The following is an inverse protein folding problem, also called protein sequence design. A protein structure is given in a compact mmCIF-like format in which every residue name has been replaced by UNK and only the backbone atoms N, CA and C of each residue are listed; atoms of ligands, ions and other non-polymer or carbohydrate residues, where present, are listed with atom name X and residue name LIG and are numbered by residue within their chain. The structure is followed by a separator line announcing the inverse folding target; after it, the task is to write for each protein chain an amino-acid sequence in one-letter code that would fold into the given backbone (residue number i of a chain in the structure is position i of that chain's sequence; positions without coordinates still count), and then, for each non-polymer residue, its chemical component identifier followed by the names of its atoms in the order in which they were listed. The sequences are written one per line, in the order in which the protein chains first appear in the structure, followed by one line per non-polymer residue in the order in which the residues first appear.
data_IF_420989511263
#
_entry.id   IF_420989511263
#
_cell.length_a   1.000
_cell.length_b   1.000
_cell.length_c   1.000
_cell.angle_alpha   90.00
_cell.angle_beta   90.00
_cell.angle_gamma   90.00
#
_symmetry.space_group_name_H-M   'P 1'
#
loop_
_entity.id
_entity.type
_entity.pdbx_description
1 polymer ?
#
# COMPACT_ATOMS: atom_id res chain seq x y z
N UNK A 1 32.82 51.60 24.18
CA UNK A 1 31.45 51.51 24.43
C UNK A 1 30.41 50.29 24.37
N UNK A 2 30.97 49.08 24.82
CA UNK A 2 29.38 48.71 26.17
C UNK A 2 29.06 47.69 25.19
N UNK A 3 29.79 46.60 25.62
CA UNK A 3 28.77 45.46 26.58
C UNK A 3 27.44 44.82 25.97
N UNK A 4 27.29 43.45 26.16
CA UNK A 4 27.56 42.58 26.86
C UNK A 4 27.31 41.15 26.25
N UNK A 5 28.26 40.24 27.19
CA UNK A 5 28.17 38.98 27.60
C UNK A 5 27.18 38.37 28.52
N UNK A 6 26.38 37.27 28.43
CA UNK A 6 26.59 36.32 29.63
C UNK A 6 25.95 34.75 28.90
N UNK A 7 27.02 33.74 29.79
CA UNK A 7 26.66 32.85 29.62
C UNK A 7 25.90 32.06 30.62
N UNK A 8 25.24 30.89 30.56
CA UNK A 8 25.67 29.96 31.96
C UNK A 8 24.56 28.94 32.32
N UNK A 9 24.50 27.38 32.28
CA UNK A 9 24.12 26.30 33.09
C UNK A 9 22.77 26.03 33.51
N UNK A 10 22.37 24.97 33.65
CA UNK A 10 22.78 23.61 33.79
C UNK A 10 21.53 22.94 34.64
N UNK A 11 20.95 21.72 34.30
CA UNK A 11 20.82 20.55 35.13
C UNK A 11 20.73 18.97 34.38
N UNK A 12 21.16 18.05 35.58
CA UNK A 12 21.04 17.32 34.99
C UNK A 12 19.92 16.69 36.03
N UNK A 13 19.56 15.02 35.71
CA UNK A 13 18.92 13.93 36.38
C UNK A 13 17.64 13.91 35.79
N UNK A 14 16.94 12.34 35.61
CA UNK A 14 17.66 11.02 35.82
C UNK A 14 16.76 9.89 35.41
N UNK A 15 17.35 9.29 35.62
CA UNK A 15 16.75 7.44 35.44
C UNK A 15 15.69 7.32 35.93
N UNK A 16 14.65 6.77 35.31
CA UNK A 16 13.76 5.21 36.35
C UNK A 16 13.39 4.40 35.14
N UNK A 17 14.07 3.15 35.31
CA UNK A 17 13.71 1.59 34.91
C UNK A 17 12.02 1.36 35.84
N UNK A 18 11.60 0.98 35.43
CA UNK A 18 10.83 -0.08 36.54
C UNK A 18 10.25 -1.50 35.47
N UNK A 19 11.14 -2.50 35.63
CA UNK A 19 10.71 -3.84 35.12
C UNK A 19 8.94 -4.00 36.52
N UNK A 20 8.07 -4.88 36.35
CA UNK A 20 7.38 -5.72 37.21
C UNK A 20 7.10 -6.91 36.66
N UNK A 21 7.95 -7.50 37.62
CA UNK A 21 7.93 -9.57 37.77
C UNK A 21 6.85 -9.96 38.26
N UNK A 22 6.39 -10.94 38.45
CA UNK A 22 5.67 -12.20 39.43
C UNK A 22 4.17 -12.01 39.44
N UNK A 23 3.28 -12.60 39.70
CA UNK A 23 3.09 -13.77 40.32
C UNK A 23 2.48 -15.19 40.05
N UNK A 24 2.77 -16.01 38.95
CA UNK A 24 2.60 -17.27 39.72
C UNK A 24 0.77 -17.59 40.10
N UNK A 25 0.91 -19.44 39.06
CA UNK A 25 -0.05 -19.74 39.85
C UNK A 25 -0.06 -21.06 39.00
N UNK A 26 0.95 -22.02 39.59
CA UNK A 26 0.96 -24.04 39.23
C UNK A 26 -0.25 -24.12 40.16
N UNK A 27 -1.53 -24.76 39.17
CA UNK A 27 -1.39 -26.47 39.70
C UNK A 27 -1.70 -27.56 38.63
N UNK A 28 -0.68 -28.69 38.86
CA UNK A 28 -0.47 -30.24 38.23
C UNK A 28 -1.28 -31.08 38.88
N UNK A 29 -2.31 -31.76 38.54
CA UNK A 29 -2.43 -33.46 38.99
C UNK A 29 -2.74 -33.82 37.79
N UNK A 30 -1.83 -35.29 37.51
CA UNK A 30 -1.90 -36.87 36.77
C UNK A 30 -3.02 -37.60 37.84
N UNK A 31 -3.67 -38.04 37.58
CA UNK A 31 -3.76 -39.63 38.10
C UNK A 31 -3.97 -40.66 36.76
N UNK A 32 -3.53 -41.58 36.33
CA UNK A 32 -3.82 -42.32 35.80
C UNK A 32 -4.39 -43.71 36.69
N UNK A 33 -5.25 -44.27 36.52
CA UNK A 33 -4.98 -46.01 36.87
C UNK A 33 -5.81 -46.97 35.81
N UNK A 34 -5.04 -47.59 34.93
CA UNK A 34 -5.40 -49.27 34.96
C UNK A 34 -6.23 -49.73 35.23
N UNK A 35 -6.77 -51.20 35.05
CA UNK A 35 -7.14 -51.71 33.74
C UNK A 35 -7.77 -53.30 34.82
N UNK A 36 -8.93 -53.61 33.69
CA UNK A 36 -8.79 -55.34 33.37
C UNK A 36 -10.12 -55.74 34.04
N UNK A 37 -10.75 -56.34 32.64
CA UNK A 37 -11.68 -57.63 32.28
C UNK A 37 -12.17 -58.59 33.52
N UNK A 38 -13.36 -59.25 33.50
CA UNK A 38 -13.63 -60.06 32.40
C UNK A 38 -14.80 -60.73 31.93
N UNK A 39 -15.26 -61.54 31.26
CA UNK A 39 -15.97 -62.45 31.01
C UNK A 39 -17.24 -63.02 31.47
N UNK A 40 -18.30 -63.61 30.48
CA UNK A 40 -19.26 -64.84 30.42
C UNK A 40 -20.12 -64.55 29.59
N UNK A 41 -21.31 -64.97 28.51
CA UNK A 41 -20.71 -66.24 27.79
C UNK A 41 -21.54 -66.35 26.77
N UNK A 42 -21.43 -66.87 25.70
CA UNK A 42 -22.08 -67.20 24.56
C UNK A 42 -23.04 -67.71 24.34
N UNK A 43 -24.43 -67.96 24.19
CA UNK A 43 -24.83 -69.19 23.56
C UNK A 43 -26.10 -68.91 22.32
N UNK A 44 -26.15 -69.18 21.46
CA UNK A 44 -26.66 -69.65 20.07
C UNK A 44 -28.33 -69.91 20.34
N UNK A 45 -29.25 -68.96 19.54
CA UNK A 45 -30.17 -69.63 18.36
C UNK A 45 -31.35 -68.69 17.75
N UNK A 46 -31.57 -69.02 16.71
CA UNK A 46 -32.82 -69.06 15.28
C UNK A 46 -34.24 -68.48 16.13
N UNK A 47 -35.13 -67.78 15.80
CA UNK A 47 -36.29 -68.06 14.94
C UNK A 47 -36.94 -66.81 15.32
N UNK A 48 -37.71 -66.13 13.78
CA UNK A 48 -38.76 -65.96 13.51
C UNK A 48 -40.17 -65.94 14.34
N UNK A 49 -40.44 -64.31 13.82
CA UNK A 49 -42.36 -64.02 13.46
C UNK A 49 -43.35 -63.39 14.36
N UNK A 50 -43.70 -62.53 14.26
CA UNK A 50 -45.36 -61.81 14.24
C UNK A 50 -45.64 -60.87 15.74
N UNK A 51 -45.73 -59.67 15.31
CA UNK A 51 -46.53 -58.88 15.73
C UNK A 51 -47.48 -58.76 17.07
N UNK A 52 -47.53 -57.97 17.67
CA UNK A 52 -48.62 -56.86 17.93
C UNK A 52 -48.94 -56.05 19.39
N UNK A 53 -48.80 -55.08 19.23
CA UNK A 53 -49.25 -53.97 19.99
C UNK A 53 -49.51 -54.35 21.36
N UNK A 54 -48.53 -53.00 22.44
CA UNK A 54 -49.53 -52.71 23.22
C UNK A 54 -48.70 -50.95 24.12
N UNK A 55 -49.16 -49.82 23.38
CA UNK A 55 -48.85 -48.64 23.39
C UNK A 55 -48.15 -48.68 24.85
N UNK A 56 -47.00 -47.54 24.81
CA UNK A 56 -46.54 -46.60 26.35
C UNK A 56 -46.02 -45.95 25.61
N UNK A 57 -46.80 -44.61 26.15
CA UNK A 57 -46.38 -43.10 25.50
C UNK A 57 -44.99 -42.78 26.22
N UNK A 58 -43.85 -42.70 25.28
CA UNK A 58 -42.79 -41.87 25.26
C UNK A 58 -43.22 -40.55 24.26
N UNK A 59 -43.33 -39.49 25.37
CA UNK A 59 -43.45 -38.29 25.25
C UNK A 59 -41.93 -38.73 23.86
N UNK A 60 -41.47 -38.23 23.22
CA UNK A 60 -40.60 -37.63 22.65
C UNK A 60 -40.23 -36.56 22.65
N UNK A 61 -39.41 -36.00 23.54
CA UNK A 61 -38.59 -34.89 23.40
C UNK A 61 -38.42 -34.45 22.58
N UNK A 62 -38.80 -33.64 21.21
CA UNK A 62 -38.31 -33.02 20.08
C UNK A 62 -37.28 -32.07 20.53
N UNK A 63 -36.09 -32.75 20.10
CA UNK A 63 -35.17 -32.34 19.94
C UNK A 63 -35.13 -31.44 18.95
N UNK A 64 -35.82 -29.85 18.55
CA UNK A 64 -35.75 -29.44 17.80
C UNK A 64 -34.46 -28.99 17.23
N UNK A 65 -33.64 -30.42 16.54
CA UNK A 65 -32.80 -30.45 15.56
C UNK A 65 -33.09 -29.28 14.60
N UNK A 66 -33.32 -28.51 14.72
CA UNK A 66 -33.28 -26.76 13.46
C UNK A 66 -31.89 -27.31 12.59
N UNK A 67 -31.32 -28.14 12.21
CA UNK A 67 -30.86 -27.97 11.07
C UNK A 67 -30.98 -26.74 10.02
N UNK A 68 -31.73 -26.02 10.11
CA UNK A 68 -31.51 -24.81 9.53
C UNK A 68 -31.05 -23.58 10.15
N UNK A 69 -30.89 -23.80 11.55
CA UNK A 69 -30.41 -22.60 12.62
C UNK A 69 -29.20 -22.58 11.90
N UNK A 70 -29.59 -20.97 11.32
CA UNK A 70 -27.74 -20.05 11.15
C UNK A 70 -26.95 -20.37 12.43
N UNK A 71 -25.93 -20.67 13.23
CA UNK A 71 -25.29 -20.28 14.02
C UNK A 71 -24.37 -19.46 14.20
N UNK A 72 -23.43 -19.16 12.75
CA UNK A 72 -21.60 -18.88 12.95
C UNK A 72 -22.19 -18.14 11.66
N UNK A 73 -20.88 -17.03 11.19
CA UNK A 73 -20.53 -16.09 11.16
C UNK A 73 -19.50 -16.11 10.17
N UNK A 74 -18.68 -15.82 8.52
CA UNK A 74 -17.42 -15.99 8.34
C UNK A 74 -17.70 -14.67 7.26
N UNK A 75 -16.48 -13.77 7.71
CA UNK A 75 -16.47 -12.65 6.44
C UNK A 75 -14.91 -12.85 6.13
N UNK A 76 -14.13 -13.29 4.52
CA UNK A 76 -13.30 -13.36 4.09
C UNK A 76 -13.14 -12.41 2.98
N UNK A 77 -11.96 -11.95 2.17
CA UNK A 77 -11.73 -11.37 1.34
C UNK A 77 -10.51 -11.78 0.74
N UNK A 78 -10.25 -11.65 -0.86
CA UNK A 78 -9.38 -12.40 -1.27
C UNK A 78 -7.91 -11.07 -0.97
N UNK A 79 -8.47 -10.10 -1.14
CA UNK A 79 -7.71 -8.87 -0.76
C UNK A 79 -7.96 -7.85 0.58
N UNK A 80 -6.69 -7.98 1.67
CA UNK A 80 -6.60 -6.93 2.50
C UNK A 80 -6.02 -5.59 2.07
N UNK A 81 -5.40 -5.76 0.99
CA UNK A 81 -4.81 -4.00 0.72
C UNK A 81 -5.59 -3.66 -0.70
N UNK A 82 -6.27 -2.58 -0.61
CA UNK A 82 -6.94 -1.99 -2.40
C UNK A 82 -6.39 -0.77 -2.33
N UNK A 83 -6.29 -0.17 -3.67
CA UNK A 83 -5.77 1.10 -4.30
C UNK A 83 -7.51 1.86 -4.37
N UNK A 84 -7.23 3.18 -3.74
CA UNK A 84 -8.30 3.94 -4.07
C UNK A 84 -8.69 4.48 -5.28
N UNK A 85 -10.33 4.12 -5.06
CA UNK A 85 -11.58 4.02 -6.21
C UNK A 85 -11.17 2.54 -7.35
N UNK A 86 -10.57 1.63 -6.39
CA UNK A 86 -10.19 0.24 -7.05
C UNK A 86 -11.37 -0.49 -5.98
N UNK A 87 -11.36 -1.70 -6.25
CA UNK A 87 -13.07 -2.37 -5.68
C UNK A 87 -12.87 -4.01 -5.35
N UNK A 88 -13.15 -4.77 -4.44
CA UNK A 88 -12.88 -6.39 -4.38
C UNK A 88 -14.07 -6.97 -3.58
N UNK A 89 -14.40 -8.14 -4.01
CA UNK A 89 -15.58 -8.88 -3.37
C UNK A 89 -15.33 -8.91 -2.03
N UNK A 90 -16.31 -9.14 -1.09
CA UNK A 90 -16.33 -9.18 -0.18
C UNK A 90 -17.07 -11.19 0.29
N UNK A 91 -16.36 -12.13 0.94
CA UNK A 91 -17.23 -13.42 0.94
C UNK A 91 -17.65 -13.62 2.45
N UNK A 92 -19.14 -13.21 2.65
CA UNK A 92 -20.08 -13.47 3.82
C UNK A 92 -20.35 -15.01 3.85
N UNK A 93 -20.25 -15.41 4.97
CA UNK A 93 -20.77 -16.88 4.93
C UNK A 93 -21.51 -17.39 5.83
N UNK A 94 -22.40 -18.56 6.26
CA UNK A 94 -23.24 -18.35 7.40
C UNK A 94 -22.75 -20.24 7.23
N UNK A 95 -23.01 -20.65 8.65
CA UNK A 95 -23.01 -21.91 8.75
C UNK A 95 -24.03 -22.57 9.79
N UNK A 96 -24.56 -23.65 9.12
CA UNK A 96 -25.68 -23.89 9.78
C UNK A 96 -25.97 -25.38 10.91
N UNK A 97 -26.63 -25.68 11.70
CA UNK A 97 -27.12 -26.73 12.54
C UNK A 97 -26.32 -27.94 11.77
N UNK A 98 -26.63 -27.85 11.11
CA UNK A 98 -26.78 -29.42 9.88
C UNK A 98 -25.33 -29.61 9.42
N UNK A 99 -24.35 -28.77 10.05
CA UNK A 99 -23.02 -28.61 9.30
C UNK A 99 -22.99 -28.00 8.00
N UNK A 100 -23.70 -27.72 7.28
CA UNK A 100 -23.66 -27.04 6.00
C UNK A 100 -23.26 -25.28 5.85
N UNK A 101 -22.65 -24.91 5.05
CA UNK A 101 -22.18 -23.20 4.93
C UNK A 101 -22.71 -23.11 3.81
N UNK A 102 -23.40 -21.64 3.49
CA UNK A 102 -23.95 -21.08 2.35
C UNK A 102 -23.13 -19.86 2.32
N UNK A 103 -23.22 -19.01 0.71
CA UNK A 103 -22.96 -17.78 1.01
C UNK A 103 -24.03 -16.83 1.37
N UNK A 104 -23.55 -16.03 1.29
CA UNK A 104 -25.01 -14.99 2.06
C UNK A 104 -24.87 -13.44 1.49
N UNK A 105 -24.26 -13.76 -0.62
CA UNK A 105 -24.05 -11.97 -0.48
C UNK A 105 -25.41 -11.85 -1.16
N UNK A 106 -26.53 -12.39 -1.43
CA UNK A 106 -27.92 -12.07 -1.71
C UNK A 106 -28.67 -11.45 -0.19
N UNK A 107 -28.19 -11.59 0.47
CA UNK A 107 -29.17 -11.95 1.76
C UNK A 107 -28.87 -10.00 2.64
N UNK A 108 -29.99 -10.09 3.15
CA UNK A 108 -30.12 -8.69 3.59
C UNK A 108 -29.15 -8.36 5.33
N UNK A 109 -27.34 -8.54 4.61
CA UNK A 109 -26.30 -8.33 5.74
C UNK A 109 -26.65 -6.63 6.04
N UNK A 110 -26.48 -6.53 6.97
CA UNK A 110 -25.90 -5.07 7.51
C UNK A 110 -24.34 -5.44 7.95
N UNK A 111 -24.18 -4.23 6.68
CA UNK A 111 -22.26 -4.08 7.07
C UNK A 111 -21.95 -3.04 8.00
N UNK A 112 -21.16 -3.28 8.36
CA UNK A 112 -20.44 -1.79 9.61
C UNK A 112 -19.36 -1.91 9.13
N UNK A 113 -18.29 -0.62 9.15
CA UNK A 113 -17.39 -0.17 8.86
C UNK A 113 -16.76 0.82 9.72
N UNK A 114 -15.40 0.33 10.31
CA UNK A 114 -14.95 1.26 11.51
C UNK A 114 -14.80 2.72 11.09
N UNK A 115 -13.99 3.20 9.59
CA UNK A 115 -14.60 4.29 9.21
C UNK A 115 -14.66 4.49 8.07
N UNK A 116 -15.78 4.96 7.41
CA UNK A 116 -16.62 5.15 6.42
C UNK A 116 -15.81 6.38 5.45
N UNK A 117 -14.94 7.06 5.69
CA UNK A 117 -14.00 7.28 5.02
C UNK A 117 -13.02 6.78 3.84
N UNK A 118 -12.56 5.57 4.71
CA UNK A 118 -11.61 4.68 3.91
C UNK A 118 -12.14 3.87 2.78
N UNK A 119 -13.59 3.34 3.60
CA UNK A 119 -14.01 2.67 2.48
C UNK A 119 -15.26 2.51 2.72
N UNK A 120 -16.34 2.00 1.29
CA UNK A 120 -17.62 1.66 1.69
C UNK A 120 -17.93 0.45 0.77
N UNK A 121 -18.96 -0.02 1.14
CA UNK A 121 -19.60 -1.44 0.61
C UNK A 121 -21.04 -1.17 0.53
N UNK A 122 -21.24 -1.54 -1.40
CA UNK A 122 -22.69 -1.93 -1.77
C UNK A 122 -23.35 -2.90 -1.28
N UNK A 123 -24.80 -3.35 -1.42
CA UNK A 123 -25.49 -4.39 -1.28
C UNK A 123 -25.16 -5.31 -1.57
N UNK A 124 -24.66 -5.21 -2.51
CA UNK A 124 -23.85 -7.25 -2.65
C UNK A 124 -22.64 -7.16 -2.00
N UNK A 125 -21.89 -6.64 -1.42
CA UNK A 125 -21.22 -6.94 -0.92
C UNK A 125 -19.74 -6.60 -1.43
N UNK A 126 -19.54 -5.53 -2.29
CA UNK A 126 -18.53 -4.73 -3.32
C UNK A 126 -18.37 -3.88 -2.58
N UNK A 127 -17.00 -4.31 -2.01
CA UNK A 127 -16.59 -2.82 -1.23
C UNK A 127 -15.44 -1.95 -2.44
N UNK A 128 -15.48 -0.97 -1.93
CA UNK A 128 -14.58 0.35 -3.04
C UNK A 128 -13.38 1.10 -2.10
N UNK A 129 -12.42 1.28 -2.43
CA UNK A 129 -11.29 2.04 -1.72
C UNK A 129 -12.11 3.79 -1.64
N UNK A 130 -12.06 4.45 -0.72
CA UNK A 130 -12.04 5.94 -1.21
C UNK A 130 -10.70 6.38 -0.55
N UNK A 131 -10.68 6.90 0.38
CA UNK A 131 -9.24 7.14 1.36
C UNK A 131 -7.87 6.54 1.64
N UNK A 132 -7.04 6.80 1.55
CA UNK A 132 -6.19 5.94 2.14
C UNK A 132 -6.21 5.93 3.90
N UNK A 133 -5.70 4.95 4.07
CA UNK A 133 -6.08 4.63 5.56
C UNK A 133 -6.19 3.10 5.69
N UNK A 134 -6.68 2.46 7.21
CA UNK A 134 -6.74 1.52 7.66
C UNK A 134 -8.07 1.14 8.37
N UNK A 135 -9.23 0.20 8.03
CA UNK A 135 -10.34 0.29 8.90
C UNK A 135 -10.95 -1.57 9.05
N UNK A 136 -11.23 -1.97 10.14
CA UNK A 136 -11.93 -2.84 10.25
C UNK A 136 -13.18 -3.10 9.72
N UNK A 137 -14.05 -4.31 9.23
CA UNK A 137 -14.96 -4.29 8.33
C UNK A 137 -15.68 -5.73 9.29
N UNK A 138 -17.16 -5.80 9.18
CA UNK A 138 -17.47 -6.81 9.44
C UNK A 138 -18.87 -6.89 9.14
N UNK A 139 -20.25 -7.99 9.29
CA UNK A 139 -21.63 -7.56 9.14
C UNK A 139 -22.58 -8.19 10.05
N UNK A 140 -23.79 -7.96 10.00
CA UNK A 140 -24.62 -8.85 11.32
C UNK A 140 -26.28 -9.14 10.23
N UNK A 141 -26.59 -10.15 10.70
CA UNK A 141 -27.54 -10.96 9.91
C UNK A 141 -28.29 -11.40 11.21
N UNK A 142 -29.72 -11.53 11.40
CA UNK A 142 -30.30 -12.24 12.59
C UNK A 142 -29.79 -12.06 13.84
N UNK A 143 -29.27 -11.08 14.46
CA UNK A 143 -28.70 -10.96 15.51
C UNK A 143 -27.26 -11.28 15.49
N UNK A 144 -27.09 -12.26 14.75
CA UNK A 144 -25.13 -12.68 14.86
C UNK A 144 -24.59 -11.75 14.50
N UNK A 145 -23.01 -11.62 14.93
CA UNK A 145 -22.10 -10.72 14.15
C UNK A 145 -20.77 -11.73 13.64
N UNK A 146 -20.63 -11.52 12.72
CA UNK A 146 -19.34 -12.28 11.56
C UNK A 146 -17.95 -11.92 12.48
N UNK A 147 -16.69 -12.50 12.11
CA UNK A 147 -15.68 -12.29 12.72
C UNK A 147 -15.82 -10.55 11.73
N UNK A 148 -14.60 -9.99 12.33
CA UNK A 148 -14.16 -8.67 11.93
C UNK A 148 -13.31 -8.77 10.73
N UNK A 149 -12.59 -8.60 9.60
CA UNK A 149 -11.58 -8.10 8.53
C UNK A 149 -11.26 -6.87 8.61
N UNK A 150 -9.96 -6.86 8.81
CA UNK A 150 -9.00 -5.47 8.54
C UNK A 150 -8.60 -5.24 7.00
N UNK A 151 -9.40 -4.08 6.44
CA UNK A 151 -8.52 -3.47 4.89
C UNK A 151 -7.90 -2.49 5.12
N UNK A 152 -6.97 -2.36 4.30
CA UNK A 152 -5.96 -1.27 4.14
C UNK A 152 -6.42 -0.57 2.42
N UNK A 153 -6.28 0.84 2.33
CA UNK A 153 -6.38 1.04 1.41
C UNK A 153 -5.47 2.41 1.31
N UNK A 154 -4.77 2.02 -0.17
CA UNK A 154 -3.44 2.49 -0.39
C UNK A 154 -4.11 3.43 -1.64
N UNK A 155 -2.74 4.52 -2.05
CA UNK A 155 -3.21 5.45 -2.98
C UNK A 155 -3.23 4.73 -4.34
N UNK A 156 -4.55 5.18 -4.99
CA UNK A 156 -4.68 5.24 -6.14
C UNK A 156 -3.81 5.21 -7.42
N UNK A 157 -3.02 5.57 -7.32
CA UNK A 157 -1.29 6.27 -8.14
C UNK A 157 -1.34 4.59 -8.56
N UNK A 158 -1.18 4.33 -9.67
CA UNK A 158 -0.49 2.78 -9.99
C UNK A 158 0.44 2.85 -11.12
N UNK A 159 1.38 1.80 -11.23
CA UNK A 159 1.99 2.12 -12.63
C UNK A 159 1.06 2.08 -13.81
N UNK A 160 1.59 2.92 -14.72
CA UNK A 160 1.02 2.61 -16.22
C UNK A 160 1.13 1.41 -17.14
N UNK A 161 0.10 1.10 -17.16
CA UNK A 161 0.00 -0.69 -17.97
C UNK A 161 -0.06 -1.77 -17.12
N UNK A 162 -0.24 -1.32 -15.52
CA UNK A 162 -0.03 -1.94 -14.42
C UNK A 162 0.97 -3.29 -13.54
N UNK A 163 2.32 -2.79 -14.47
CA UNK A 163 3.27 -3.81 -14.28
C UNK A 163 4.67 -2.51 -14.57
N UNK A 164 5.67 -2.83 -14.12
CA UNK A 164 6.68 -1.98 -13.95
C UNK A 164 7.46 -1.88 -15.84
N UNK A 165 8.01 -1.41 -16.43
CA UNK A 165 8.77 -1.76 -17.20
C UNK A 165 7.60 -1.72 -18.96
N UNK A 166 6.29 -1.37 -18.74
CA UNK A 166 5.64 -1.25 -19.24
C UNK A 166 5.68 -0.07 -20.23
N UNK A 167 5.49 -1.17 -21.93
CA UNK A 167 6.13 -1.07 -23.02
C UNK A 167 4.84 0.30 -24.00
N UNK A 168 3.97 0.24 -23.54
CA UNK A 168 2.89 1.12 -24.19
C UNK A 168 3.22 2.55 -24.18
N UNK A 169 3.58 3.29 -25.67
CA UNK A 169 3.53 4.42 -25.60
C UNK A 169 2.92 5.50 -25.89
N UNK A 170 1.43 5.04 -24.99
CA UNK A 170 0.59 5.67 -25.18
C UNK A 170 -0.64 6.04 -23.80
N UNK A 171 -0.20 5.13 -23.05
CA UNK A 171 -0.85 5.20 -21.90
C UNK A 171 -0.37 6.05 -20.84
N UNK A 172 0.59 7.09 -20.53
CA UNK A 172 1.37 7.85 -19.94
C UNK A 172 0.56 9.04 -19.61
N UNK A 173 -0.19 8.94 -20.30
CA UNK A 173 -1.01 10.79 -20.38
C UNK A 173 -2.23 10.36 -19.23
N UNK A 174 -2.79 9.18 -18.48
CA UNK A 174 -3.54 9.02 -17.32
C UNK A 174 -2.86 9.47 -16.32
N UNK A 175 -4.06 9.03 -15.25
CA UNK A 175 -3.48 9.15 -13.58
C UNK A 175 -2.64 7.69 -13.17
N UNK A 176 -1.26 7.36 -13.89
CA UNK A 176 -0.63 6.65 -13.25
C UNK A 176 0.75 7.08 -13.71
N UNK A 177 1.93 6.11 -12.89
CA UNK A 177 3.40 6.71 -13.46
C UNK A 177 3.98 5.53 -14.47
N UNK A 178 4.71 5.87 -15.13
CA UNK A 178 5.53 5.07 -15.77
C UNK A 178 6.51 4.96 -15.16
N UNK A 179 7.15 3.90 -14.85
CA UNK A 179 8.24 2.68 -13.83
C UNK A 179 8.89 1.83 -14.76
N UNK A 180 9.90 2.03 -14.53
CA UNK A 180 11.22 0.72 -15.12
C UNK A 180 12.36 0.55 -14.24
N UNK A 181 12.30 -0.89 -13.95
CA UNK A 181 13.43 -1.45 -13.42
C UNK A 181 14.85 -0.86 -14.05
N UNK A 182 15.86 -1.15 -13.57
CA UNK A 182 17.05 -0.99 -14.10
C UNK A 182 18.00 -2.40 -13.65
N UNK A 183 18.20 -2.77 -15.53
CA UNK A 183 18.42 -4.10 -15.55
C UNK A 183 20.18 -4.23 -15.50
N UNK A 184 20.86 -2.75 -15.27
CA UNK A 184 22.74 -3.38 -15.29
C UNK A 184 23.33 -1.67 -14.87
N UNK A 185 24.60 -1.85 -14.60
CA UNK A 185 25.80 -0.39 -14.02
C UNK A 185 24.86 -0.08 -12.55
N UNK A 186 24.60 1.36 -12.67
CA UNK A 186 24.38 2.38 -11.16
C UNK A 186 23.07 1.49 -11.50
N UNK A 187 21.77 1.65 -12.35
CA UNK A 187 20.70 1.82 -12.72
C UNK A 187 20.13 0.10 -12.02
N UNK A 188 21.23 -0.66 -11.96
CA UNK A 188 20.37 -2.28 -11.52
C UNK A 188 19.87 -2.63 -10.16
N UNK A 189 18.57 -3.34 -10.55
CA UNK A 189 17.58 -3.95 -9.51
C UNK A 189 17.39 -2.42 -8.49
N UNK A 190 17.15 -1.13 -9.73
CA UNK A 190 16.49 -0.57 -8.51
C UNK A 190 14.93 0.05 -9.77
N UNK A 191 13.74 0.50 -9.07
CA UNK A 191 12.97 1.28 -9.59
C UNK A 191 13.24 3.02 -10.02
N UNK A 192 12.66 3.14 -11.07
CA UNK A 192 12.91 4.40 -11.94
C UNK A 192 11.37 4.92 -12.26
N UNK A 193 10.69 6.60 -11.96
CA UNK A 193 10.09 6.85 -12.41
C UNK A 193 9.68 7.91 -13.67
N UNK A 194 9.60 7.62 -14.59
CA UNK A 194 9.02 9.05 -15.53
C UNK A 194 8.91 9.76 -14.84
N UNK A 195 8.72 11.38 -15.65
CA UNK A 195 8.21 12.50 -15.12
C UNK A 195 6.17 12.33 -14.77
N UNK A 196 5.59 12.55 -13.91
CA UNK A 196 4.47 12.65 -13.85
C UNK A 196 3.52 13.59 -15.03
N UNK A 197 2.06 12.44 -15.96
CA UNK A 197 1.39 13.61 -16.47
C UNK A 197 0.65 14.55 -15.49
N UNK A 198 0.43 15.66 -16.24
CA UNK A 198 -0.83 16.62 -15.69
C UNK A 198 -1.84 16.21 -14.59
N UNK A 199 -2.15 15.11 -15.14
CA UNK A 199 -3.50 14.50 -14.58
C UNK A 199 -2.62 13.72 -13.28
N UNK A 200 -1.71 13.01 -13.08
CA UNK A 200 -0.90 12.75 -11.97
C UNK A 200 -0.92 13.82 -11.21
N UNK A 201 -0.32 15.00 -11.49
CA UNK A 201 -0.44 16.44 -10.64
C UNK A 201 -1.59 16.98 -9.94
N UNK A 202 -2.72 17.19 -10.91
CA UNK A 202 -4.03 17.36 -10.27
C UNK A 202 -4.67 16.58 -9.13
N UNK A 203 -4.32 15.03 -9.72
CA UNK A 203 -5.27 14.26 -8.95
C UNK A 203 -4.28 14.27 -6.86
N UNK A 204 -3.26 14.32 -7.01
CA UNK A 204 -2.18 14.30 -6.27
C UNK A 204 -2.33 15.94 -5.50
N UNK A 205 -3.40 17.32 -6.04
CA UNK A 205 -3.49 18.24 -5.23
C UNK A 205 -2.49 19.09 -5.69
N UNK A 206 -1.59 18.92 -6.84
CA UNK A 206 -0.14 19.65 -7.01
C UNK A 206 -0.81 20.95 -7.96
N UNK A 207 0.24 21.89 -7.40
CA UNK A 207 0.00 23.12 -8.53
C UNK A 207 1.05 23.46 -8.49
N UNK A 208 0.79 24.54 -9.86
CA UNK A 208 1.94 25.41 -10.94
C UNK A 208 2.30 26.32 -10.04
N UNK A 209 3.79 26.34 -9.80
CA UNK A 209 4.18 27.63 -8.91
C UNK A 209 5.77 27.51 -9.57
N UNK A 210 5.88 28.53 -10.37
CA UNK A 210 7.75 28.63 -11.28
C UNK A 210 8.33 29.75 -10.47
N UNK A 211 7.86 30.08 -9.24
CA UNK A 211 8.69 31.17 -8.12
C UNK A 211 9.76 30.33 -7.88
N UNK A 212 10.65 31.19 -7.46
CA UNK A 212 11.87 30.10 -6.64
C UNK A 212 11.49 30.41 -4.90
N UNK A 213 10.33 30.82 -4.42
CA UNK A 213 9.88 30.50 -3.24
C UNK A 213 8.89 29.79 -2.99
N UNK A 214 8.70 28.70 -4.19
CA UNK A 214 7.44 27.60 -4.56
C UNK A 214 7.70 26.47 -3.35
N UNK A 215 6.26 26.14 -2.67
CA UNK A 215 6.84 25.18 -1.36
C UNK A 215 5.31 24.36 -1.40
N UNK A 216 5.58 23.37 -1.02
CA UNK A 216 4.61 22.26 -0.71
C UNK A 216 4.40 21.36 -2.27
N UNK A 217 3.48 20.75 -2.55
CA UNK A 217 3.10 20.52 -3.96
C UNK A 217 2.70 21.09 -4.57
N UNK A 218 4.23 21.43 -5.60
CA UNK A 218 4.42 22.21 -6.71
C UNK A 218 5.09 21.19 -7.86
N UNK A 219 5.05 21.93 -9.18
CA UNK A 219 5.87 21.90 -10.26
C UNK A 219 5.92 23.20 -10.80
N UNK A 220 6.83 23.18 -11.85
CA UNK A 220 7.23 24.59 -12.38
C UNK A 220 6.91 25.03 -13.64
N UNK A 221 6.72 24.14 -14.40
CA UNK A 221 6.21 23.83 -15.68
C UNK A 221 5.58 23.03 -16.12
N UNK A 222 5.04 22.81 -17.73
CA UNK A 222 4.58 21.43 -18.38
C UNK A 222 5.19 21.75 -19.71
N UNK A 223 5.09 20.34 -20.52
CA UNK A 223 5.12 20.36 -21.65
C UNK A 223 4.51 19.13 -22.28
N UNK A 224 3.60 19.29 -23.87
CA UNK A 224 2.96 18.39 -24.27
C UNK A 224 3.41 18.06 -25.14
N UNK A 225 4.11 16.44 -25.03
CA UNK A 225 5.19 15.37 -26.08
C UNK A 225 4.70 15.31 -27.02
N UNK A 226 5.51 15.45 -28.09
CA UNK A 226 5.17 15.27 -29.55
C UNK A 226 5.40 13.73 -29.88
N UNK A 227 6.09 12.65 -29.90
CA UNK A 227 6.38 11.27 -29.65
C UNK A 227 5.50 10.19 -29.24
N UNK A 228 4.59 10.93 -28.07
CA UNK A 228 3.84 10.14 -26.99
C UNK A 228 2.81 10.61 -26.76
N UNK A 229 1.60 10.32 -26.25
CA UNK A 229 0.19 11.10 -26.05
C UNK A 229 0.80 11.60 -24.21
N UNK A 230 0.40 13.00 -23.97
CA UNK A 230 0.43 13.29 -22.66
C UNK A 230 1.09 14.84 -22.75
N UNK A 231 0.47 15.48 -21.50
CA UNK A 231 1.19 16.70 -20.67
C UNK A 231 1.87 16.30 -19.67
N UNK A 232 3.08 16.72 -19.71
CA UNK A 232 3.83 16.09 -18.38
C UNK A 232 4.51 17.48 -17.44
N UNK A 233 4.49 17.42 -16.24
CA UNK A 233 5.05 18.20 -15.68
C UNK A 233 7.01 18.20 -15.59
N UNK A 234 7.27 19.75 -15.39
CA UNK A 234 8.62 19.74 -15.20
C UNK A 234 8.98 20.50 -13.89
N UNK A 235 10.00 20.29 -12.99
CA UNK A 235 10.05 20.56 -12.06
C UNK A 235 11.67 21.03 -12.31
N UNK A 236 11.15 22.78 -11.03
CA UNK A 236 12.54 23.10 -10.44
C UNK A 236 13.02 22.00 -9.76
N UNK A 237 14.32 22.52 -9.56
CA UNK A 237 15.42 22.04 -8.80
C UNK A 237 15.40 22.84 -7.11
N UNK A 238 15.13 24.22 -7.04
CA UNK A 238 14.77 25.29 -6.08
C UNK A 238 13.51 25.25 -5.50
N UNK A 239 13.53 25.63 -4.43
CA UNK A 239 12.17 26.26 -3.68
C UNK A 239 12.05 26.83 -2.44
N UNK A 240 11.57 27.46 -1.66
CA UNK A 240 11.72 28.05 -0.06
C UNK A 240 12.22 27.12 0.43
N UNK A 241 13.07 27.49 1.26
CA UNK A 241 13.90 26.74 2.31
C UNK A 241 14.71 25.49 2.04
N UNK A 242 14.75 25.22 0.85
CA UNK A 242 15.43 24.33 0.11
C UNK A 242 17.05 24.58 0.71
N UNK A 243 17.89 23.65 0.52
CA UNK A 243 19.34 23.33 0.64
C UNK A 243 19.86 23.59 -0.20
N UNK A 244 20.32 24.91 0.14
CA UNK A 244 21.42 25.84 -1.11
C UNK A 244 22.48 25.63 -0.49
N UNK A 245 23.42 25.22 0.47
CA UNK A 245 24.85 25.10 0.40
C UNK A 245 25.18 23.68 -0.24
N UNK A 246 26.18 24.09 -1.51
CA UNK A 246 26.50 23.25 -2.07
C UNK A 246 27.60 22.07 -1.69
N UNK A 247 28.33 22.36 -0.17
CA UNK A 247 28.99 21.47 0.56
C UNK A 247 28.03 20.72 1.58
N UNK A 248 26.93 21.02 1.45
CA UNK A 248 25.71 19.62 2.69
C UNK A 248 25.34 18.59 1.60
N UNK A 249 25.43 17.47 2.40
CA UNK A 249 25.11 16.13 2.06
C UNK A 249 24.06 16.31 1.62
N UNK A 250 23.11 17.13 2.07
CA UNK A 250 21.29 17.14 1.20
C UNK A 250 21.54 18.01 0.41
N UNK A 251 22.64 18.60 -0.09
CA UNK A 251 22.56 19.99 -1.06
C UNK A 251 21.42 19.09 -2.66
N UNK A 252 20.24 20.53 -2.58
CA UNK A 252 18.79 20.54 -2.50
C UNK A 252 17.75 20.02 -2.61
N UNK A 253 18.34 19.76 -0.92
CA UNK A 253 16.80 18.88 -0.33
C UNK A 253 15.53 20.24 -0.52
N UNK A 254 14.75 19.57 0.19
CA UNK A 254 13.16 20.42 0.27
C UNK A 254 13.24 21.40 -1.35
N UNK A 255 13.63 21.09 -2.29
CA UNK A 255 13.27 21.37 -3.61
C UNK A 255 12.30 21.37 -4.43
N UNK A 256 11.71 21.26 -5.65
CA UNK A 256 10.24 20.56 -5.98
C UNK A 256 10.21 19.09 -6.28
N UNK A 257 11.63 19.22 -7.36
CA UNK A 257 11.85 17.46 -7.32
C UNK A 257 12.25 16.69 -6.36
N UNK A 258 12.83 17.12 -5.28
CA UNK A 258 12.70 16.48 -3.93
C UNK A 258 11.81 15.94 -3.09
N UNK A 259 11.27 17.43 -3.17
CA UNK A 259 9.47 17.10 -2.11
C UNK A 259 8.66 16.40 -3.20
N UNK A 260 8.19 15.95 -4.61
CA UNK A 260 8.37 15.01 -5.43
C UNK A 260 8.59 13.89 -5.02
N UNK A 261 9.58 13.58 -4.87
CA UNK A 261 10.43 12.24 -4.97
C UNK A 261 10.07 11.94 -3.40
N UNK A 262 9.68 12.66 -2.18
CA UNK A 262 9.27 12.58 -1.23
C UNK A 262 7.65 12.17 -1.01
N UNK A 263 7.23 12.67 -1.94
CA UNK A 263 5.79 12.77 -1.86
C UNK A 263 5.57 11.02 -2.20
N UNK A 264 6.33 10.54 -2.93
CA UNK A 264 6.25 9.03 -3.88
C UNK A 264 6.15 8.16 -2.16
N UNK A 265 7.52 8.37 -1.69
CA UNK A 265 7.87 7.93 -0.49
C UNK A 265 6.43 7.90 0.71
N UNK A 266 6.06 9.24 1.03
CA UNK A 266 4.92 9.44 1.82
C UNK A 266 3.62 8.44 1.17
N UNK A 267 3.19 8.43 -0.44
CA UNK A 267 2.31 7.83 -0.76
C UNK A 267 2.46 6.10 -0.39
N UNK A 268 3.73 5.79 -0.45
CA UNK A 268 4.27 4.35 -0.45
C UNK A 268 3.55 3.88 -1.91
N UNK A 269 4.27 4.77 -3.08
CA UNK A 269 4.24 4.24 -4.39
C UNK A 269 4.61 3.00 -4.38
N UNK A 270 4.03 1.74 -5.09
CA UNK A 270 4.33 0.64 -5.50
C UNK A 270 4.98 -0.25 -4.43
N UNK A 271 4.58 0.34 -2.84
CA UNK A 271 4.93 -0.05 -1.54
C UNK A 271 6.15 0.27 -1.67
N UNK A 272 6.93 1.12 -1.83
CA UNK A 272 8.38 1.50 -1.71
C UNK A 272 8.06 2.49 -0.56
N UNK A 273 9.40 3.14 0.27
CA UNK A 273 9.04 3.97 0.92
C UNK A 273 10.45 4.51 1.51
N UNK A 274 11.45 4.60 -0.24
CA UNK A 274 12.55 5.18 -0.18
C UNK A 274 12.63 5.50 -1.23
N UNK A 275 11.80 6.39 -2.30
CA UNK A 275 11.81 7.43 -3.12
C UNK A 275 12.55 8.71 -2.98
N UNK A 276 13.53 8.96 -4.09
CA UNK A 276 14.52 9.78 -3.66
C UNK A 276 15.05 10.34 -4.89
N UNK A 277 15.70 11.27 -5.45
CA UNK A 277 16.40 11.94 -6.45
C UNK A 277 17.66 11.03 -7.21
N UNK A 278 17.29 10.33 -8.07
CA UNK A 278 18.27 9.84 -8.67
C UNK A 278 19.81 10.38 -8.99
N UNK A 279 20.56 9.93 -8.59
CA UNK A 279 22.12 9.95 -9.27
C UNK A 279 22.30 10.17 -10.57
N UNK A 280 22.91 10.85 -11.22
CA UNK A 280 23.59 11.04 -12.66
C UNK A 280 23.67 9.68 -13.17
N UNK A 281 24.64 8.98 -12.82
CA UNK A 281 25.00 7.71 -12.83
C UNK A 281 24.28 6.71 -13.29
N UNK A 282 23.20 6.57 -12.02
CA UNK A 282 22.14 5.64 -11.83
C UNK A 282 21.03 5.96 -13.40
N UNK A 283 21.01 7.31 -13.81
CA UNK A 283 19.92 7.56 -14.92
C UNK A 283 20.48 7.35 -16.01
N UNK A 284 22.09 7.70 -16.20
CA UNK A 284 22.82 7.46 -17.36
C UNK A 284 23.19 6.13 -17.41
N UNK A 285 23.20 4.85 -16.58
CA UNK A 285 23.19 3.67 -16.79
C UNK A 285 21.97 3.35 -17.22
N UNK A 286 20.86 3.58 -17.08
CA UNK A 286 19.38 3.09 -17.21
C UNK A 286 19.30 3.40 -18.81
N UNK A 287 19.37 4.64 -19.03
CA UNK A 287 19.34 4.80 -20.69
C UNK A 287 20.10 4.25 -21.11
N UNK A 288 21.92 3.85 -21.04
CA UNK A 288 22.77 3.18 -21.80
C UNK A 288 21.99 1.87 -21.99
N UNK A 289 21.87 1.32 -20.98
CA UNK A 289 21.60 0.14 -21.19
C UNK A 289 20.13 -0.33 -21.79
N UNK A 290 19.41 0.36 -21.79
CA UNK A 290 17.69 0.22 -21.86
C UNK A 290 17.25 1.22 -23.40
N UNK A 291 18.53 1.98 -23.86
CA UNK A 291 18.51 2.81 -24.97
C UNK A 291 17.15 3.60 -24.96
N UNK A 292 16.81 4.44 -25.98
CA UNK A 292 15.63 5.24 -26.08
C UNK A 292 14.17 4.79 -25.53
N UNK A 293 14.24 5.50 -24.20
CA UNK A 293 13.13 5.15 -23.12
C UNK A 293 11.67 5.81 -23.46
N UNK A 294 12.09 6.89 -24.28
CA UNK A 294 10.25 7.07 -25.50
C UNK A 294 10.71 6.29 -26.46
N UNK A 295 10.99 5.97 -26.81
CA UNK A 295 11.17 4.57 -28.23
C UNK A 295 10.19 3.45 -27.58
N UNK A 296 10.94 2.98 -26.22
CA UNK A 296 11.01 1.58 -26.10
C UNK A 296 9.83 1.40 -24.67
N UNK A 297 9.39 2.66 -24.07
CA UNK A 297 9.05 2.12 -22.94
C UNK A 297 7.67 3.66 -22.50
N UNK A 298 7.49 4.42 -23.30
CA UNK A 298 6.89 5.65 -23.75
C UNK A 298 6.92 6.50 -22.48
N UNK A 299 8.42 6.86 -21.86
CA UNK A 299 8.59 8.16 -21.16
C UNK A 299 8.57 9.24 -21.86
N UNK A 300 8.20 10.78 -21.61
CA UNK A 300 8.39 11.57 -21.62
C UNK A 300 9.88 12.07 -22.22
N UNK A 301 10.47 12.65 -23.38
CA UNK A 301 11.55 12.50 -23.40
C UNK A 301 12.34 13.96 -24.71
N UNK A 302 11.78 15.04 -24.40
CA UNK A 302 11.73 16.23 -25.14
C UNK A 302 12.98 16.83 -24.14
N UNK A 303 12.43 16.76 -22.41
CA UNK A 303 13.76 17.92 -21.52
C UNK A 303 14.59 16.47 -20.96
N UNK A 304 15.86 16.67 -20.67
CA UNK A 304 16.31 15.94 -19.88
C UNK A 304 15.75 15.65 -18.57
N UNK A 305 16.58 14.73 -17.95
CA UNK A 305 15.89 14.19 -16.38
C UNK A 305 16.95 14.68 -15.15
N UNK A 306 16.39 15.44 -14.10
CA UNK A 306 17.08 16.20 -13.00
C UNK A 306 18.12 14.54 -12.56
N UNK A 307 18.80 15.09 -11.57
CA UNK A 307 19.48 14.19 -10.99
C UNK A 307 20.46 14.57 -9.60
N UNK A 308 20.66 14.18 -8.50
CA UNK A 308 20.82 14.33 -7.55
C UNK A 308 22.47 14.98 -7.58
N UNK A 309 23.01 15.04 -8.58
CA UNK A 309 24.72 15.32 -8.67
C UNK A 309 24.97 16.93 -9.10
N UNK A 310 25.66 18.14 -7.50
CA UNK A 310 25.91 18.91 -8.46
C UNK A 310 27.41 18.82 -9.22
N UNK A 311 26.96 20.37 -9.63
CA UNK A 311 28.30 20.51 -10.61
C UNK A 311 28.77 22.09 -10.17
N UNK A 312 30.00 22.66 -10.66
CA UNK A 312 30.56 23.78 -10.31
C UNK A 312 29.52 24.75 -10.81
N UNK A 313 29.77 26.19 -10.01
CA UNK A 313 28.80 27.13 -9.94
C UNK A 313 27.36 26.99 -9.62
N UNK A 314 27.41 26.36 -8.60
CA UNK A 314 25.51 26.29 -8.11
C UNK A 314 24.79 25.68 -9.03
N UNK A 315 24.99 24.48 -10.08
CA UNK A 315 24.05 23.95 -11.23
C UNK A 315 24.24 22.36 -10.98
N UNK A 316 23.41 21.68 -11.39
CA UNK A 316 22.92 19.94 -11.25
C UNK A 316 22.93 19.34 -12.55
N UNK A 317 23.30 18.55 -12.29
CA UNK A 317 23.36 17.57 -13.64
C UNK A 317 21.71 17.14 -14.39
N UNK A 318 21.75 16.90 -15.32
CA UNK A 318 20.57 16.36 -16.08
C UNK A 318 20.40 15.58 -17.36
N UNK A 319 20.05 14.68 -16.84
CA UNK A 319 20.46 13.07 -18.35
C UNK A 319 19.38 13.12 -19.44
N UNK A 320 19.51 13.30 -20.75
CA UNK A 320 18.93 13.43 -21.66
C UNK A 320 18.48 11.63 -21.70
N UNK A 321 16.85 11.22 -21.59
CA UNK A 321 17.13 9.58 -21.28
C UNK A 321 16.45 9.27 -22.63
N UNK A 322 16.72 10.10 -23.76
CA UNK A 322 16.56 9.69 -25.86
C UNK A 322 17.90 9.36 -26.00
N UNK A 323 19.04 10.46 -25.82
CA UNK A 323 20.05 10.02 -26.57
C UNK A 323 21.48 10.00 -25.55
N UNK A 324 21.46 9.15 -24.65
CA UNK A 324 22.52 9.44 -23.27
C UNK A 324 23.27 10.68 -23.05
N UNK A 325 22.48 11.81 -23.22
CA UNK A 325 23.40 12.91 -22.90
C UNK A 325 22.93 13.78 -21.81
N UNK A 326 24.28 13.79 -21.01
CA UNK A 326 24.47 14.92 -19.76
C UNK A 326 24.92 16.03 -20.01
N UNK A 327 23.74 17.21 -19.42
CA UNK A 327 23.86 18.32 -19.17
C UNK A 327 23.92 18.95 -17.78
N UNK A 328 24.48 20.26 -17.78
CA UNK A 328 23.70 20.79 -16.64
C UNK A 328 23.26 22.18 -16.63
N UNK A 329 22.31 22.52 -15.94
CA UNK A 329 21.37 23.86 -15.03
C UNK A 329 21.55 24.44 -13.98
N UNK A 330 20.99 25.31 -14.48
CA UNK A 330 20.91 26.14 -13.09
C UNK A 330 19.72 25.94 -12.22
N UNK A 331 19.55 25.63 -11.28
CA UNK A 331 18.36 25.37 -10.11
C UNK A 331 17.09 26.16 -10.28
N UNK A 332 17.30 26.87 -10.99
CA UNK A 332 15.55 27.69 -11.72
C UNK A 332 14.96 27.09 -12.63
N UNK A 333 15.85 26.63 -13.42
CA UNK A 333 15.26 25.44 -14.95
C UNK A 333 14.43 24.82 -14.46
N UNK A 334 13.40 24.38 -15.66
CA UNK A 334 12.42 23.20 -15.27
C UNK A 334 13.28 21.64 -16.18
N UNK A 335 13.23 21.27 -15.69
CA UNK A 335 13.52 19.98 -16.73
C UNK A 335 12.72 18.68 -16.04
N UNK A 336 12.50 17.55 -16.15
CA UNK A 336 11.75 16.65 -15.77
C UNK A 336 12.31 15.40 -14.64
N UNK A 337 11.40 15.52 -14.28
CA UNK A 337 11.32 14.49 -12.57
C UNK A 337 11.40 13.09 -12.86
N UNK A 338 12.47 12.24 -11.98
CA UNK A 338 13.01 11.18 -12.12
C UNK A 338 13.28 10.65 -11.05
N UNK A 339 12.11 9.78 -9.60
CA UNK A 339 12.50 9.39 -8.74
C UNK A 339 13.12 8.06 -8.88
N UNK A 340 14.08 7.58 -7.75
CA UNK A 340 14.66 6.04 -7.58
C UNK A 340 14.47 5.72 -6.64
N UNK A 341 14.01 4.56 -6.72
CA UNK A 341 13.93 3.50 -5.20
C UNK A 341 14.74 2.39 -5.43
N UNK A 342 15.09 1.65 -3.95
CA UNK A 342 16.49 0.50 -4.03
C UNK A 342 15.51 -0.29 -3.48
N UNK A 343 15.47 -1.89 -4.08
CA UNK A 343 15.15 -2.80 -3.59
C UNK A 343 15.76 -2.45 -1.79
N UNK A 344 14.58 -2.66 -0.89
CA UNK A 344 15.02 -2.90 0.42
C UNK A 344 15.53 -4.79 0.85
#
# INVERSE_FOLDING_TARGET
QATTESASNTDETEQASTQLESANNTEQATTESEESTNTDTASETTNTDTASETTSSEESILAYDDKSTLYNLSLKSEMSSIPENQSTQLYPRGSYGDGSSSSLIDKPLTWHIGNNDVVSINESGVLIGKERGTTTIWFTIDGLTSNGITITVTTGLLPCGGDVNDTDRYNAAGYCLKVIEGDSGDAENKLFTATPSIEVMKQLGYKLDDSRYNYGNTYGATYKETRIEGEFARFRYDGWGWEDDPNSSDYGRDGQLDRYCSALTDLKFMGRTNWKRPTRYELYSLVFFLGDLTANYGWPGFYEYWSNHPTEDNRFYSVDLVNNITKSHSAGLKNYASCVSYND
#
